data_IF_488785972268
#
_entry.id   IF_488785972268
#
_cell.length_a   1.000
_cell.length_b   1.000
_cell.length_c   1.000
_cell.angle_alpha   90.00
_cell.angle_beta   90.00
_cell.angle_gamma   90.00
#
_symmetry.space_group_name_H-M   'P 1'
#
loop_
_entity.id
_entity.type
_entity.pdbx_description
1 polymer ?
2 polymer ?
3 non-polymer ?
4 non-polymer ?
5 non-polymer ?
6 non-polymer ?
7 non-polymer ?
8 water ?
#
# COMPACT_ATOMS: atom_id res chain seq x y z
N UNK A 2 -13.13 24.19 5.74
CA UNK A 2 -13.87 23.27 6.65
C UNK A 2 -13.21 21.88 6.69
N UNK A 3 -12.83 21.36 5.53
CA UNK A 3 -12.25 20.02 5.41
C UNK A 3 -10.87 19.88 6.06
N UNK A 4 -10.15 20.99 6.20
CA UNK A 4 -8.82 20.99 6.82
C UNK A 4 -8.90 20.74 8.33
N UNK A 5 -10.02 21.13 8.95
CA UNK A 5 -10.22 20.94 10.39
C UNK A 5 -11.15 19.76 10.66
N UNK A 6 -10.64 18.76 11.38
CA UNK A 6 -11.43 17.61 11.82
C UNK A 6 -12.00 16.80 10.65
N UNK A 7 -11.33 16.85 9.50
CA UNK A 7 -11.81 16.25 8.25
C UNK A 7 -13.19 16.77 7.81
N UNK A 8 -13.52 17.99 8.23
CA UNK A 8 -14.84 18.57 7.95
C UNK A 8 -15.99 17.82 8.59
N UNK A 9 -15.69 16.94 9.55
CA UNK A 9 -16.67 16.05 10.16
C UNK A 9 -16.94 14.78 9.37
N UNK A 10 -16.34 14.65 8.18
CA UNK A 10 -16.60 13.52 7.29
C UNK A 10 -15.89 12.25 7.76
N UNK A 11 -16.52 11.11 7.56
CA UNK A 11 -15.90 9.83 7.86
C UNK A 11 -14.79 9.52 6.86
N UNK A 12 -15.02 9.87 5.59
CA UNK A 12 -14.05 9.62 4.52
C UNK A 12 -13.65 10.93 3.83
N UNK A 13 -14.15 11.19 2.63
CA UNK A 13 -13.64 12.30 1.82
C UNK A 13 -14.48 13.57 1.99
N UNK A 14 -13.85 14.72 1.77
CA UNK A 14 -14.47 16.02 2.06
C UNK A 14 -14.13 17.04 0.96
N UNK A 15 -15.13 17.79 0.51
CA UNK A 15 -14.94 18.86 -0.47
C UNK A 15 -15.50 20.17 0.06
N UNK A 16 -14.71 21.24 -0.07
CA UNK A 16 -15.17 22.60 0.25
C UNK A 16 -15.92 23.20 -0.93
N UNK A 17 -16.93 24.00 -0.65
CA UNK A 17 -17.70 24.72 -1.67
C UNK A 17 -17.76 26.21 -1.35
N UNK A 18 -18.20 27.01 -2.31
CA UNK A 18 -18.29 28.45 -2.15
C UNK A 18 -19.33 28.83 -1.10
N UNK A 19 -18.87 29.52 -0.04
CA UNK A 19 -19.71 29.86 1.11
C UNK A 19 -19.37 28.98 2.30
N UNK A 20 -20.27 28.92 3.28
CA UNK A 20 -20.10 28.04 4.44
C UNK A 20 -20.59 26.62 4.10
N UNK A 21 -20.17 26.11 2.95
CA UNK A 21 -20.69 24.85 2.42
C UNK A 21 -19.62 23.76 2.40
N UNK A 22 -20.06 22.53 2.66
CA UNK A 22 -19.19 21.36 2.69
C UNK A 22 -19.97 20.15 2.20
N UNK A 23 -19.30 19.27 1.45
CA UNK A 23 -19.90 18.01 1.03
C UNK A 23 -18.95 16.86 1.32
N UNK A 24 -19.43 15.88 2.08
CA UNK A 24 -18.67 14.64 2.30
C UNK A 24 -18.98 13.67 1.19
N UNK A 25 -18.03 12.77 0.93
CA UNK A 25 -18.22 11.73 -0.06
C UNK A 25 -17.62 10.42 0.46
N UNK A 26 -17.98 9.32 -0.18
CA UNK A 26 -17.48 8.00 0.21
C UNK A 26 -16.80 7.32 -0.98
N UNK A 27 -15.89 6.42 -0.65
CA UNK A 27 -15.18 5.60 -1.63
C UNK A 27 -16.18 4.68 -2.32
N UNK A 28 -15.83 4.23 -3.53
CA UNK A 28 -16.62 3.20 -4.22
C UNK A 28 -16.83 2.02 -3.26
N UNK A 29 -18.03 1.44 -3.29
CA UNK A 29 -18.38 0.34 -2.39
C UNK A 29 -18.97 0.82 -1.06
N UNK A 30 -19.17 2.13 -0.93
CA UNK A 30 -19.81 2.74 0.24
C UNK A 30 -20.87 3.73 -0.22
N UNK A 31 -21.84 4.01 0.66
CA UNK A 31 -22.81 5.08 0.42
C UNK A 31 -22.88 6.02 1.62
N UNK A 32 -23.18 7.29 1.34
CA UNK A 32 -23.26 8.32 2.37
C UNK A 32 -24.62 8.26 3.04
N UNK A 33 -24.63 8.29 4.38
CA UNK A 33 -25.87 8.27 5.14
C UNK A 33 -26.50 9.67 5.20
N UNK A 34 -27.75 9.71 5.66
CA UNK A 34 -28.52 10.95 5.74
C UNK A 34 -27.93 12.00 6.69
N UNK A 35 -27.04 11.58 7.60
CA UNK A 35 -26.31 12.53 8.45
C UNK A 35 -25.29 13.37 7.64
N UNK A 36 -25.03 12.96 6.40
CA UNK A 36 -24.17 13.71 5.49
C UNK A 36 -22.69 13.54 5.73
N UNK A 37 -22.32 12.64 6.64
CA UNK A 37 -20.92 12.42 7.03
C UNK A 37 -20.50 10.95 7.06
N UNK A 38 -21.41 10.06 7.45
CA UNK A 38 -21.09 8.64 7.64
C UNK A 38 -21.14 7.85 6.33
N UNK A 39 -20.27 6.86 6.23
CA UNK A 39 -20.22 5.96 5.08
C UNK A 39 -20.52 4.53 5.51
N UNK A 40 -21.39 3.85 4.75
CA UNK A 40 -21.77 2.47 5.05
C UNK A 40 -21.50 1.58 3.82
N UNK A 41 -20.93 0.37 4.04
CA UNK A 41 -20.68 -0.51 2.90
C UNK A 41 -21.93 -0.85 2.09
N UNK A 42 -21.77 -0.94 0.77
CA UNK A 42 -22.83 -1.36 -0.13
C UNK A 42 -22.51 -2.70 -0.80
N UNK A 43 -21.32 -3.21 -0.57
CA UNK A 43 -20.86 -4.47 -1.14
C UNK A 43 -20.30 -5.37 -0.05
N UNK A 44 -20.07 -6.64 -0.38
CA UNK A 44 -19.60 -7.62 0.60
C UNK A 44 -18.18 -7.35 1.06
N UNK A 45 -17.32 -6.92 0.15
CA UNK A 45 -15.90 -6.73 0.43
C UNK A 45 -15.44 -5.32 0.06
N UNK A 46 -15.90 -4.32 0.82
CA UNK A 46 -15.47 -2.95 0.59
C UNK A 46 -13.99 -2.77 0.94
N UNK A 47 -13.34 -1.82 0.29
CA UNK A 47 -11.92 -1.61 0.54
C UNK A 47 -11.66 -1.20 1.99
N UNK A 48 -10.49 -1.58 2.50
CA UNK A 48 -10.03 -1.09 3.79
C UNK A 48 -10.71 -1.64 5.02
N UNK A 49 -11.52 -2.69 4.85
CA UNK A 49 -12.15 -3.39 5.97
C UNK A 49 -11.69 -4.84 5.99
N UNK A 50 -11.57 -5.40 7.19
CA UNK A 50 -11.01 -6.73 7.39
C UNK A 50 -12.15 -7.70 7.77
N UNK A 51 -12.63 -8.51 6.80
CA UNK A 51 -13.80 -9.36 6.99
C UNK A 51 -13.84 -10.19 8.28
N UNK A 52 -12.73 -10.83 8.63
CA UNK A 52 -12.73 -11.71 9.82
C UNK A 52 -12.88 -10.92 11.12
N UNK A 53 -12.51 -9.64 11.11
CA UNK A 53 -12.71 -8.77 12.27
C UNK A 53 -14.08 -8.08 12.26
N UNK A 54 -14.60 -7.81 11.07
CA UNK A 54 -15.95 -7.22 10.93
C UNK A 54 -17.04 -8.21 11.33
N UNK A 55 -16.87 -9.48 10.95
CA UNK A 55 -17.79 -10.55 11.38
C UNK A 55 -17.63 -10.91 12.86
N UNK A 56 -16.45 -10.62 13.41
CA UNK A 56 -16.17 -10.90 14.83
C UNK A 56 -16.91 -9.94 15.76
N UNK A 57 -17.30 -8.78 15.24
CA UNK A 57 -18.11 -7.80 15.98
C UNK A 57 -19.53 -7.65 15.43
N UNK A 58 -19.88 -8.46 14.42
CA UNK A 58 -21.21 -8.39 13.81
C UNK A 58 -22.26 -9.06 14.70
N UNK B 1 10.44 -7.88 8.07
CA UNK B 1 10.01 -7.04 9.19
C UNK B 1 10.81 -7.42 10.44
N UNK B 2 11.43 -6.42 11.07
CA UNK B 2 12.20 -6.63 12.29
C UNK B 2 11.41 -6.13 13.50
N UNK B 3 11.31 -6.98 14.52
CA UNK B 3 10.69 -6.60 15.78
C UNK B 3 9.17 -6.48 15.77
N UNK B 4 8.52 -7.10 14.79
CA UNK B 4 7.06 -7.10 14.70
C UNK B 4 6.47 -8.38 15.24
N UNK B 5 5.30 -8.74 14.72
CA UNK B 5 4.62 -9.99 15.06
C UNK B 5 4.00 -10.61 13.82
N UNK B 6 3.58 -11.85 13.92
CA UNK B 6 2.84 -12.49 12.84
C UNK B 6 1.51 -11.77 12.65
N UNK B 7 1.20 -11.40 11.42
CA UNK B 7 -0.11 -10.86 11.11
C UNK B 7 -1.08 -12.05 11.07
N UNK B 8 -2.06 -12.10 12.00
CA UNK B 8 -2.96 -13.25 11.98
C UNK B 8 -3.59 -13.43 10.60
N UNK B 9 -3.66 -14.68 10.15
CA UNK B 9 -4.15 -15.00 8.80
C UNK B 9 -5.46 -14.26 8.51
N UNK B 10 -5.48 -13.50 7.43
CA UNK B 10 -6.68 -12.76 7.02
C UNK B 10 -6.76 -11.33 7.52
N UNK B 11 -5.88 -10.94 8.43
CA UNK B 11 -5.91 -9.57 8.98
C UNK B 11 -5.08 -8.56 8.17
N UNK B 12 -4.36 -9.04 7.17
CA UNK B 12 -3.65 -8.21 6.22
C UNK B 12 -4.08 -8.62 4.79
N UNK B 13 -5.39 -8.57 4.48
CA UNK B 13 -5.90 -9.20 3.25
C UNK B 13 -5.53 -8.51 1.93
N UNK B 14 -4.95 -7.31 2.02
CA UNK B 14 -4.48 -6.54 0.86
C UNK B 14 -3.01 -6.80 0.53
N UNK B 15 -2.31 -7.55 1.39
CA UNK B 15 -0.90 -7.84 1.16
C UNK B 15 -0.70 -8.71 -0.08
N UNK B 16 0.27 -8.33 -0.90
CA UNK B 16 0.63 -9.09 -2.11
C UNK B 16 2.05 -9.61 -1.97
N UNK B 17 2.28 -10.83 -2.47
CA UNK B 17 3.62 -11.38 -2.62
C UNK B 17 3.96 -11.42 -4.09
N UNK B 18 5.08 -10.82 -4.47
CA UNK B 18 5.56 -10.86 -5.85
C UNK B 18 6.65 -11.90 -5.98
N UNK B 19 6.54 -12.73 -7.01
CA UNK B 19 7.50 -13.81 -7.28
C UNK B 19 8.07 -13.68 -8.68
N UNK B 20 9.36 -13.98 -8.81
CA UNK B 20 10.01 -14.10 -10.12
C UNK B 20 10.64 -15.48 -10.21
N UNK B 21 10.21 -16.27 -11.20
CA UNK B 21 10.62 -17.67 -11.34
C UNK B 21 10.43 -18.46 -10.04
N UNK B 22 9.33 -18.17 -9.36
CA UNK B 22 8.98 -18.84 -8.11
C UNK B 22 9.63 -18.30 -6.84
N UNK B 23 10.59 -17.39 -7.00
CA UNK B 23 11.38 -16.85 -5.89
C UNK B 23 10.80 -15.52 -5.40
N UNK B 24 10.85 -15.31 -4.09
CA UNK B 24 10.37 -14.08 -3.47
C UNK B 24 11.12 -12.85 -4.02
N UNK B 25 10.37 -11.90 -4.57
CA UNK B 25 10.95 -10.67 -5.14
C UNK B 25 10.71 -9.48 -4.22
N UNK B 26 9.45 -9.26 -3.88
CA UNK B 26 9.01 -8.04 -3.19
C UNK B 26 7.59 -8.22 -2.68
N UNK B 27 7.13 -7.24 -1.91
CA UNK B 27 5.73 -7.15 -1.52
C UNK B 27 4.96 -6.22 -2.43
N UNK B 28 3.66 -6.09 -2.16
CA UNK B 28 2.79 -5.21 -2.91
C UNK B 28 1.49 -5.00 -2.16
N UNK B 29 0.65 -4.09 -2.67
CA UNK B 29 -0.65 -3.78 -2.06
C UNK B 29 -1.75 -3.84 -3.11
N UNK B 30 -2.78 -4.64 -2.85
CA UNK B 30 -3.96 -4.68 -3.70
C UNK B 30 -4.80 -3.42 -3.43
N UNK B 31 -5.13 -2.67 -4.49
CA UNK B 31 -6.03 -1.51 -4.34
C UNK B 31 -7.37 -1.64 -5.10
N UNK B 32 -7.46 -2.66 -5.95
CA UNK B 32 -8.67 -3.03 -6.68
C UNK B 32 -8.47 -4.46 -7.18
N UNK B 33 -9.50 -5.06 -7.79
CA UNK B 33 -9.38 -6.45 -8.22
C UNK B 33 -8.29 -6.75 -9.28
N UNK B 34 -7.85 -5.74 -10.04
CA UNK B 34 -6.80 -5.97 -11.05
C UNK B 34 -5.56 -5.09 -10.86
N UNK B 35 -5.55 -4.25 -9.82
CA UNK B 35 -4.45 -3.31 -9.63
C UNK B 35 -3.69 -3.49 -8.31
N UNK B 36 -2.36 -3.55 -8.42
CA UNK B 36 -1.43 -3.70 -7.29
C UNK B 36 -0.42 -2.57 -7.31
N UNK B 37 -0.16 -1.96 -6.15
CA UNK B 37 0.87 -0.94 -6.01
C UNK B 37 2.09 -1.58 -5.34
N UNK B 38 3.28 -1.30 -5.88
CA UNK B 38 4.53 -1.82 -5.34
C UNK B 38 5.62 -0.75 -5.47
N UNK B 39 6.89 -1.15 -5.32
CA UNK B 39 8.03 -0.23 -5.45
C UNK B 39 8.74 -0.44 -6.79
N UNK B 40 9.07 0.67 -7.46
CA UNK B 40 9.73 0.61 -8.76
C UNK B 40 11.03 -0.19 -8.73
N UNK B 41 11.80 -0.06 -7.65
CA UNK B 41 13.13 -0.68 -7.61
C UNK B 41 13.10 -2.22 -7.61
N UNK B 42 11.94 -2.78 -7.27
CA UNK B 42 11.73 -4.24 -7.36
C UNK B 42 11.94 -4.78 -8.78
N UNK B 43 11.83 -3.91 -9.79
CA UNK B 43 11.84 -4.34 -11.18
C UNK B 43 13.08 -3.89 -11.97
N UNK B 44 14.07 -3.34 -11.26
CA UNK B 44 15.29 -2.84 -11.90
C UNK B 44 16.04 -3.89 -12.72
N UNK B 45 16.07 -5.12 -12.22
CA UNK B 45 16.89 -6.17 -12.82
C UNK B 45 16.10 -7.30 -13.48
N UNK B 46 14.81 -7.06 -13.72
CA UNK B 46 13.96 -8.08 -14.35
C UNK B 46 14.38 -8.28 -15.80
N UNK B 47 14.74 -9.52 -16.13
CA UNK B 47 15.21 -9.86 -17.48
C UNK B 47 14.04 -10.34 -18.32
N UNK B 48 13.33 -11.36 -17.81
CA UNK B 48 12.14 -11.88 -18.46
C UNK B 48 10.89 -11.39 -17.72
N UNK B 49 10.30 -10.31 -18.23
CA UNK B 49 9.13 -9.69 -17.60
C UNK B 49 7.89 -10.59 -17.57
N UNK B 50 7.94 -11.72 -18.27
CA UNK B 50 6.79 -12.62 -18.37
C UNK B 50 6.80 -13.74 -17.33
N UNK B 51 7.79 -13.73 -16.43
CA UNK B 51 7.87 -14.71 -15.33
C UNK B 51 7.52 -14.09 -13.97
N UNK B 52 6.87 -12.92 -14.00
CA UNK B 52 6.44 -12.21 -12.79
C UNK B 52 5.04 -12.67 -12.37
N UNK B 53 4.90 -13.06 -11.11
CA UNK B 53 3.63 -13.53 -10.56
C UNK B 53 3.28 -12.76 -9.30
N UNK B 54 2.01 -12.38 -9.17
CA UNK B 54 1.47 -11.77 -7.95
C UNK B 54 0.60 -12.78 -7.23
N UNK B 55 0.78 -12.94 -5.92
CA UNK B 55 -0.02 -13.86 -5.12
C UNK B 55 -0.81 -13.09 -4.06
N UNK B 56 -2.12 -13.29 -4.05
CA UNK B 56 -3.01 -12.73 -3.03
C UNK B 56 -3.47 -13.83 -2.10
N UNK B 57 -3.85 -13.46 -0.88
CA UNK B 57 -4.36 -14.43 0.10
C UNK B 57 -3.28 -15.31 0.71
N UNK B 58 -2.03 -14.93 0.54
CA UNK B 58 -0.91 -15.69 1.08
C UNK B 58 -0.76 -15.40 2.57
N UNK B 59 -0.25 -16.38 3.30
CA UNK B 59 0.03 -16.19 4.72
C UNK B 59 1.28 -16.97 5.13
N UNK B 60 1.20 -18.30 5.06
CA UNK B 60 2.31 -19.18 5.41
C UNK B 60 2.90 -19.76 4.13
N UNK B 61 4.13 -19.35 3.81
CA UNK B 61 4.77 -19.76 2.55
C UNK B 61 5.13 -21.24 2.48
N UNK B 62 5.12 -21.92 3.62
CA UNK B 62 5.46 -23.34 3.69
C UNK B 62 4.32 -24.27 3.25
N UNK B 63 3.10 -23.75 3.15
CA UNK B 63 1.95 -24.60 2.86
C UNK B 63 0.97 -23.95 1.87
N UNK B 64 0.11 -24.80 1.32
CA UNK B 64 -0.99 -24.37 0.47
C UNK B 64 -2.27 -24.68 1.22
N UNK B 65 -3.09 -23.67 1.50
CA UNK B 65 -4.36 -23.88 2.20
C UNK B 65 -5.61 -23.58 1.36
N UNK B 66 -5.42 -23.14 0.12
CA UNK B 66 -6.53 -22.93 -0.81
C UNK B 66 -7.06 -21.51 -0.89
N UNK B 67 -6.60 -20.63 -0.01
CA UNK B 67 -7.03 -19.22 -0.03
C UNK B 67 -6.13 -18.37 -0.94
N UNK B 68 -5.03 -18.95 -1.41
CA UNK B 68 -4.08 -18.22 -2.26
C UNK B 68 -4.66 -18.07 -3.66
N UNK B 69 -4.39 -16.92 -4.29
CA UNK B 69 -4.76 -16.67 -5.67
C UNK B 69 -3.58 -16.07 -6.40
N UNK B 70 -3.10 -16.76 -7.41
CA UNK B 70 -1.95 -16.33 -8.19
C UNK B 70 -2.37 -15.74 -9.53
N UNK B 71 -1.73 -14.65 -9.93
CA UNK B 71 -2.02 -14.00 -11.21
C UNK B 71 -0.73 -13.58 -11.91
N UNK B 72 -0.72 -13.69 -13.23
CA UNK B 72 0.36 -13.12 -14.03
C UNK B 72 0.25 -11.60 -14.04
N UNK B 73 1.40 -10.94 -14.14
CA UNK B 73 1.45 -9.48 -14.20
C UNK B 73 1.50 -9.07 -15.68
N UNK B 74 0.47 -8.35 -16.11
CA UNK B 74 0.31 -7.93 -17.51
C UNK B 74 0.99 -6.60 -17.82
N UNK B 75 1.11 -5.73 -16.82
CA UNK B 75 1.73 -4.43 -17.01
C UNK B 75 2.44 -4.00 -15.72
N UNK B 76 3.63 -3.43 -15.87
CA UNK B 76 4.34 -2.80 -14.76
C UNK B 76 4.59 -1.35 -15.16
N UNK B 77 3.95 -0.42 -14.46
CA UNK B 77 4.01 1.00 -14.82
C UNK B 77 4.83 1.76 -13.79
N UNK B 78 5.86 2.46 -14.27
CA UNK B 78 6.79 3.20 -13.43
C UNK B 78 6.85 4.68 -13.85
N UNK B 79 7.00 5.61 -12.89
CA UNK B 79 7.07 7.02 -13.30
C UNK B 79 8.34 7.32 -14.12
N UNK B 80 8.20 8.23 -15.08
CA UNK B 80 9.32 8.67 -15.91
C UNK B 80 10.47 9.24 -15.09
N UNK B 81 10.15 9.81 -13.94
CA UNK B 81 11.11 10.47 -13.07
C UNK B 81 11.92 9.52 -12.19
N UNK B 82 11.52 8.24 -12.14
CA UNK B 82 12.26 7.26 -11.35
C UNK B 82 13.55 6.85 -12.05
N UNK B 83 14.65 6.86 -11.30
CA UNK B 83 15.96 6.41 -11.79
C UNK B 83 16.31 5.09 -11.10
N UNK B 84 16.53 4.01 -11.89
CA UNK B 84 16.89 2.72 -11.31
C UNK B 84 18.03 2.78 -10.30
N UNK B 85 17.86 2.07 -9.18
CA UNK B 85 18.86 2.02 -8.13
C UNK B 85 18.79 3.14 -7.10
N UNK B 86 17.76 3.98 -7.19
CA UNK B 86 17.59 5.12 -6.28
C UNK B 86 16.25 5.07 -5.54
N UNK B 87 16.04 6.03 -4.65
CA UNK B 87 14.89 6.04 -3.74
C UNK B 87 13.76 6.94 -4.22
N UNK B 88 14.07 8.04 -4.91
CA UNK B 88 13.05 9.01 -5.29
C UNK B 88 12.10 8.44 -6.35
N UNK B 89 10.80 8.66 -6.16
CA UNK B 89 9.74 8.16 -7.05
C UNK B 89 9.69 6.64 -7.13
N UNK B 90 9.96 5.99 -6.00
CA UNK B 90 10.01 4.53 -5.93
C UNK B 90 8.60 3.96 -5.79
N UNK B 91 7.89 3.91 -6.92
CA UNK B 91 6.52 3.41 -6.97
C UNK B 91 6.26 2.73 -8.31
N UNK B 92 5.47 1.67 -8.27
CA UNK B 92 5.06 0.96 -9.49
C UNK B 92 3.58 0.57 -9.38
N UNK B 93 2.88 0.68 -10.51
CA UNK B 93 1.49 0.24 -10.60
C UNK B 93 1.44 -0.99 -11.50
N UNK B 94 0.92 -2.10 -10.97
CA UNK B 94 0.89 -3.37 -11.67
C UNK B 94 -0.54 -3.74 -12.05
N UNK B 95 -0.74 -4.06 -13.33
CA UNK B 95 -2.03 -4.57 -13.81
C UNK B 95 -1.96 -6.10 -13.87
N UNK B 96 -2.89 -6.78 -13.21
CA UNK B 96 -2.95 -8.24 -13.25
C UNK B 96 -3.62 -8.71 -14.54
N UNK B 97 -3.24 -9.89 -15.01
CA UNK B 97 -3.75 -10.47 -16.25
C UNK B 97 -5.24 -10.79 -16.15
N UNK B 98 -5.69 -11.11 -14.93
CA UNK B 98 -7.07 -11.45 -14.63
C UNK B 98 -7.37 -10.94 -13.22
N UNK B 99 -8.60 -10.47 -12.97
CA UNK B 99 -8.88 -9.98 -11.63
C UNK B 99 -8.77 -11.08 -10.56
N UNK B 100 -8.35 -10.71 -9.36
CA UNK B 100 -8.51 -11.61 -8.21
C UNK B 100 -9.97 -11.59 -7.80
N UNK B 101 -10.39 -12.65 -7.11
CA UNK B 101 -11.75 -12.75 -6.59
C UNK B 101 -11.70 -12.31 -5.13
N UNK B 102 -12.51 -11.33 -4.77
CA UNK B 102 -12.51 -10.86 -3.39
C UNK B 102 -13.15 -11.90 -2.48
N UNK B 103 -12.51 -12.14 -1.34
CA UNK B 103 -12.92 -13.14 -0.36
C UNK B 103 -12.57 -12.63 1.03
N UNK B 104 -12.87 -13.41 2.07
CA UNK B 104 -12.46 -13.04 3.43
C UNK B 104 -10.94 -12.81 3.53
N UNK B 105 -10.17 -13.46 2.65
CA UNK B 105 -8.71 -13.42 2.71
C UNK B 105 -8.07 -12.54 1.63
N UNK B 106 -8.89 -11.98 0.73
CA UNK B 106 -8.40 -11.14 -0.35
C UNK B 106 -9.31 -9.91 -0.49
N UNK B 107 -8.80 -8.75 -0.06
CA UNK B 107 -9.56 -7.50 0.00
C UNK B 107 -8.63 -6.33 -0.33
N UNK B 108 -9.09 -5.36 -1.15
CA UNK B 108 -8.21 -4.24 -1.47
C UNK B 108 -8.10 -3.23 -0.32
N UNK B 109 -6.96 -2.56 -0.24
CA UNK B 109 -6.77 -1.41 0.63
C UNK B 109 -7.29 -0.19 -0.13
N UNK B 110 -7.93 0.75 0.56
CA UNK B 110 -8.47 1.94 -0.11
C UNK B 110 -7.35 2.89 -0.51
N UNK B 111 -7.32 3.27 -1.79
CA UNK B 111 -6.46 4.36 -2.25
C UNK B 111 -7.19 5.66 -1.95
N UNK B 112 -6.66 6.48 -1.03
CA UNK B 112 -7.38 7.68 -0.60
C UNK B 112 -7.31 8.81 -1.62
N UNK B 113 -8.24 9.75 -1.51
CA UNK B 113 -8.12 11.02 -2.23
C UNK B 113 -6.91 11.77 -1.68
N UNK B 114 -6.26 12.56 -2.54
CA UNK B 114 -5.07 13.29 -2.15
C UNK B 114 -5.31 14.25 -0.99
N UNK B 115 -6.37 15.05 -1.09
CA UNK B 115 -6.71 16.01 -0.04
C UNK B 115 -6.91 15.34 1.32
N UNK B 116 -7.69 14.26 1.33
CA UNK B 116 -7.91 13.47 2.54
C UNK B 116 -6.59 12.95 3.12
N UNK B 117 -5.75 12.40 2.25
CA UNK B 117 -4.47 11.84 2.69
C UNK B 117 -3.52 12.90 3.27
N UNK B 118 -3.49 14.07 2.64
CA UNK B 118 -2.61 15.16 3.07
C UNK B 118 -3.12 15.88 4.34
N UNK B 119 -4.43 16.15 4.37
CA UNK B 119 -5.04 16.91 5.45
C UNK B 119 -5.29 16.10 6.73
N UNK B 120 -5.51 14.80 6.57
CA UNK B 120 -5.97 13.95 7.68
C UNK B 120 -5.07 12.74 7.93
N UNK B 121 -4.89 11.88 6.93
CA UNK B 121 -4.11 10.65 7.12
C UNK B 121 -2.65 10.91 7.49
N UNK B 122 -2.09 11.99 6.95
CA UNK B 122 -0.69 12.34 7.20
C UNK B 122 -0.40 12.67 8.67
N UNK B 123 -1.44 12.96 9.44
CA UNK B 123 -1.31 13.30 10.87
C UNK B 123 -1.74 12.18 11.81
N UNK B 124 -2.11 11.02 11.27
CA UNK B 124 -2.29 9.83 12.07
C UNK B 124 -0.90 9.30 12.41
N UNK B 125 -0.58 9.19 13.69
CA UNK B 125 0.80 8.91 14.10
C UNK B 125 1.27 7.52 13.68
N UNK B 126 0.52 6.50 14.07
CA UNK B 126 0.92 5.11 13.84
C UNK B 126 0.22 4.48 12.63
N UNK B 127 0.96 3.64 11.91
CA UNK B 127 0.46 2.90 10.76
C UNK B 127 1.12 1.52 10.71
N UNK B 128 0.50 0.59 10.00
CA UNK B 128 1.01 -0.79 9.92
C UNK B 128 1.82 -1.02 8.65
N UNK B 129 2.99 -1.65 8.82
CA UNK B 129 3.81 -2.09 7.70
C UNK B 129 3.97 -3.60 7.79
N UNK B 130 3.95 -4.28 6.65
CA UNK B 130 3.93 -5.73 6.62
C UNK B 130 4.72 -6.36 5.48
N UNK B 131 5.09 -7.61 5.65
CA UNK B 131 5.78 -8.37 4.61
C UNK B 131 6.42 -9.66 5.09
N UNK B 132 6.98 -10.40 4.14
CA UNK B 132 7.71 -11.65 4.40
C UNK B 132 9.22 -11.42 4.33
N UNK B 133 9.66 -10.19 4.61
CA UNK B 133 11.07 -9.87 4.54
C UNK B 133 11.89 -10.43 5.69
N UNK B 134 13.16 -10.06 5.71
CA UNK B 134 14.08 -10.52 6.75
C UNK B 134 13.61 -10.11 8.14
N UNK B 135 13.75 -11.05 9.09
CA UNK B 135 13.37 -10.82 10.48
C UNK B 135 14.46 -10.08 11.24
N UNK B 136 15.67 -10.08 10.67
CA UNK B 136 16.82 -9.37 11.22
C UNK B 136 17.68 -8.85 10.08
N UNK B 137 18.45 -7.81 10.34
CA UNK B 137 19.49 -7.40 9.39
C UNK B 137 20.42 -8.60 9.20
N UNK B 138 20.72 -8.93 7.94
CA UNK B 138 21.56 -10.09 7.59
C UNK B 138 20.98 -11.42 8.08
N UNK B 139 19.65 -11.49 8.18
CA UNK B 139 18.96 -12.68 8.68
C UNK B 139 18.04 -13.32 7.65
N UNK B 140 17.47 -14.46 8.03
CA UNK B 140 16.55 -15.20 7.16
C UNK B 140 15.21 -14.49 7.03
N UNK B 141 14.53 -14.71 5.90
CA UNK B 141 13.21 -14.14 5.66
C UNK B 141 12.13 -14.93 6.41
N UNK B 142 10.99 -14.28 6.62
CA UNK B 142 9.88 -14.87 7.37
C UNK B 142 9.05 -15.84 6.52
N UNK B 143 8.59 -16.93 7.14
CA UNK B 143 7.70 -17.88 6.46
C UNK B 143 6.22 -17.49 6.63
N UNK B 144 5.90 -16.85 7.76
CA UNK B 144 4.57 -16.28 7.99
C UNK B 144 4.59 -14.76 7.83
N UNK B 145 3.50 -14.20 7.31
CA UNK B 145 3.41 -12.76 7.11
C UNK B 145 3.56 -12.02 8.44
N UNK B 146 4.44 -11.02 8.46
CA UNK B 146 4.72 -10.24 9.67
C UNK B 146 4.18 -8.82 9.52
N UNK B 147 3.88 -8.19 10.65
CA UNK B 147 3.37 -6.83 10.67
C UNK B 147 3.95 -6.04 11.85
N UNK B 148 4.14 -4.74 11.64
CA UNK B 148 4.76 -3.85 12.62
C UNK B 148 4.07 -2.49 12.63
N UNK B 149 3.76 -2.00 13.83
CA UNK B 149 3.19 -0.67 14.01
C UNK B 149 4.33 0.35 14.09
N UNK B 150 4.35 1.31 13.18
CA UNK B 150 5.41 2.31 13.11
C UNK B 150 4.86 3.74 13.17
N UNK B 151 5.55 4.63 13.92
CA UNK B 151 5.16 6.03 13.97
C UNK B 151 5.78 6.86 12.85
N UNK B 152 5.01 7.78 12.29
CA UNK B 152 5.45 8.64 11.20
C UNK B 152 6.10 9.91 11.74
N UNK B 153 7.16 10.35 11.08
CA UNK B 153 7.87 11.58 11.47
C UNK B 153 7.64 12.68 10.45
N UNK B 154 7.57 13.92 10.92
CA UNK B 154 7.66 15.07 10.02
C UNK B 154 9.09 15.12 9.47
N UNK B 155 9.23 15.48 8.20
CA UNK B 155 10.54 15.41 7.53
C UNK B 155 11.60 16.26 8.22
N UNK B 156 11.19 17.39 8.80
CA UNK B 156 12.06 18.20 9.65
C UNK B 156 12.58 17.37 10.83
N UNK B 157 11.67 16.65 11.47
CA UNK B 157 11.99 15.84 12.66
C UNK B 157 12.78 14.57 12.32
N UNK B 158 12.58 14.02 11.13
CA UNK B 158 13.36 12.86 10.68
C UNK B 158 14.84 13.24 10.58
N UNK B 159 15.11 14.39 9.98
CA UNK B 159 16.49 14.87 9.79
C UNK B 159 17.17 15.24 11.10
N UNK B 160 16.41 15.77 12.06
CA UNK B 160 16.94 16.12 13.38
C UNK B 160 17.25 14.88 14.21
N UNK B 161 16.30 13.94 14.25
CA UNK B 161 16.45 12.71 15.04
C UNK B 161 17.38 11.67 14.40
N UNK B 162 17.70 11.86 13.12
CA UNK B 162 18.64 10.97 12.43
C UNK B 162 20.08 11.30 12.81
N UNK B 170 18.71 12.97 -0.71
CA UNK B 170 18.27 13.03 0.68
C UNK B 170 16.78 12.67 0.79
N UNK B 171 16.07 13.20 1.79
CA UNK B 171 14.64 12.94 1.94
C UNK B 171 13.83 14.01 1.21
N UNK B 172 13.15 13.61 0.15
CA UNK B 172 12.40 14.54 -0.70
C UNK B 172 10.93 14.60 -0.30
N UNK B 173 10.19 15.50 -0.96
CA UNK B 173 8.75 15.64 -0.73
C UNK B 173 7.95 14.42 -1.23
N UNK B 174 8.61 13.51 -1.94
CA UNK B 174 7.99 12.29 -2.44
C UNK B 174 8.23 11.09 -1.51
N UNK B 175 8.81 11.37 -0.33
CA UNK B 175 9.09 10.35 0.67
C UNK B 175 8.58 10.81 2.03
N UNK B 176 8.53 9.87 2.97
CA UNK B 176 8.44 10.20 4.39
C UNK B 176 9.16 9.16 5.23
N UNK B 177 9.50 9.54 6.46
CA UNK B 177 10.18 8.65 7.41
C UNK B 177 9.17 8.07 8.38
N UNK B 178 9.35 6.80 8.74
CA UNK B 178 8.56 6.17 9.78
C UNK B 178 9.33 5.02 10.44
N UNK B 179 9.04 4.78 11.71
CA UNK B 179 9.66 3.69 12.45
C UNK B 179 10.46 4.16 13.66
N UNK B 180 11.60 3.50 13.89
CA UNK B 180 12.40 3.71 15.10
C UNK B 180 13.89 3.81 14.76
N UNK B 181 14.60 4.62 15.53
CA UNK B 181 16.03 4.85 15.31
C UNK B 181 16.95 3.97 16.17
N UNK B 182 16.40 3.21 17.10
CA UNK B 182 17.21 2.41 18.05
C UNK B 182 17.62 1.04 17.51
N UNK B 183 17.20 0.71 16.29
CA UNK B 183 17.61 -0.54 15.63
C UNK B 183 16.79 -1.76 15.99
N UNK B 184 15.74 -1.58 16.79
CA UNK B 184 14.95 -2.70 17.33
C UNK B 184 13.78 -3.10 16.44
N UNK B 185 13.24 -2.13 15.70
CA UNK B 185 12.02 -2.33 14.91
C UNK B 185 12.09 -1.56 13.59
N UNK B 186 11.83 -2.25 12.48
CA UNK B 186 11.95 -1.65 11.16
C UNK B 186 11.36 -2.57 10.09
N UNK B 187 11.08 -2.01 8.93
CA UNK B 187 10.91 -2.80 7.72
C UNK B 187 12.31 -3.29 7.35
N UNK B 188 12.38 -4.29 6.47
CA UNK B 188 13.66 -4.91 6.13
C UNK B 188 13.70 -5.38 4.69
N UNK B 189 14.91 -5.71 4.23
CA UNK B 189 15.09 -6.29 2.90
C UNK B 189 14.16 -7.49 2.75
N UNK B 190 13.41 -7.51 1.64
CA UNK B 190 12.37 -8.51 1.41
C UNK B 190 10.97 -7.94 1.57
N UNK B 191 10.86 -6.78 2.23
CA UNK B 191 9.56 -6.11 2.44
C UNK B 191 9.27 -5.00 1.44
N UNK B 192 10.25 -4.60 0.64
CA UNK B 192 10.05 -3.47 -0.29
C UNK B 192 8.84 -3.73 -1.18
N UNK B 193 8.09 -2.66 -1.44
CA UNK B 193 6.86 -2.72 -2.22
C UNK B 193 5.60 -2.92 -1.39
N UNK B 194 5.77 -3.37 -0.16
CA UNK B 194 4.64 -3.66 0.73
C UNK B 194 3.96 -2.40 1.27
N UNK B 195 2.79 -2.58 1.88
CA UNK B 195 1.95 -1.48 2.33
C UNK B 195 2.41 -0.84 3.63
N UNK B 196 2.25 0.49 3.69
CA UNK B 196 2.21 1.25 4.92
C UNK B 196 0.74 1.70 4.97
N UNK B 197 -0.03 1.06 5.85
CA UNK B 197 -1.50 1.21 5.89
C UNK B 197 -1.94 1.99 7.12
N UNK B 198 -2.83 2.97 6.91
CA UNK B 198 -3.22 3.92 7.95
C UNK B 198 -4.73 3.83 8.24
N UNK B 199 -5.07 3.70 9.52
CA UNK B 199 -6.46 3.55 9.96
C UNK B 199 -7.08 4.91 10.25
N UNK B 200 -8.29 5.14 9.75
CA UNK B 200 -9.06 6.32 10.11
C UNK B 200 -10.55 6.03 10.14
N UNK B 201 -11.15 6.21 11.33
CA UNK B 201 -12.58 6.02 11.55
C UNK B 201 -13.13 4.73 10.95
N UNK B 202 -12.47 3.60 11.25
CA UNK B 202 -12.95 2.27 10.90
C UNK B 202 -12.53 1.70 9.56
N UNK B 203 -11.71 2.43 8.82
CA UNK B 203 -11.28 2.02 7.47
C UNK B 203 -9.78 2.25 7.29
N UNK B 204 -9.13 1.34 6.56
CA UNK B 204 -7.70 1.42 6.31
C UNK B 204 -7.39 1.96 4.91
N UNK B 205 -6.33 2.76 4.81
CA UNK B 205 -5.93 3.45 3.58
C UNK B 205 -4.44 3.30 3.27
N UNK B 206 -4.10 3.30 1.98
CA UNK B 206 -2.69 3.24 1.57
C UNK B 206 -2.04 4.62 1.65
N UNK B 207 -1.06 4.76 2.53
CA UNK B 207 -0.33 6.01 2.70
C UNK B 207 1.15 5.93 2.29
N UNK B 208 1.74 4.75 2.34
CA UNK B 208 3.13 4.58 1.95
C UNK B 208 3.45 3.24 1.31
N UNK B 209 4.60 3.20 0.64
CA UNK B 209 5.15 1.97 0.09
C UNK B 209 6.55 1.79 0.69
N UNK B 210 6.85 0.59 1.19
CA UNK B 210 8.19 0.30 1.69
C UNK B 210 9.17 0.47 0.54
N UNK B 211 10.08 1.43 0.69
CA UNK B 211 11.08 1.72 -0.34
C UNK B 211 12.41 1.12 0.11
N UNK B 212 13.46 1.93 0.16
CA UNK B 212 14.75 1.48 0.69
C UNK B 212 15.64 2.68 1.02
N UNK B 213 16.47 2.49 2.04
CA UNK B 213 17.40 3.53 2.50
C UNK B 213 18.82 3.01 2.44
N UNK B 214 19.59 3.22 3.49
CA UNK B 214 20.97 2.73 3.53
C UNK B 214 21.13 1.46 4.36
N UNK B 215 20.05 0.98 4.99
CA UNK B 215 20.11 -0.30 5.69
C UNK B 215 18.92 -0.60 6.61
N UNK B 216 18.45 -1.85 6.52
CA UNK B 216 17.47 -2.38 7.46
C UNK B 216 17.96 -2.31 8.91
N UNK B 217 17.10 -1.83 9.80
CA UNK B 217 17.38 -1.79 11.24
C UNK B 217 18.73 -1.17 11.58
N UNK B 218 19.06 -0.05 10.94
CA UNK B 218 20.30 0.65 11.20
C UNK B 218 20.08 1.67 12.31
N UNK B 219 20.93 1.61 13.34
CA UNK B 219 20.84 2.56 14.46
C UNK B 219 21.06 3.98 13.94
N UNK B 220 20.19 4.90 14.37
CA UNK B 220 20.25 6.30 13.96
C UNK B 220 19.53 6.62 12.65
N UNK B 221 18.82 5.66 12.09
CA UNK B 221 18.11 5.85 10.82
C UNK B 221 16.70 5.26 10.86
N UNK B 222 15.78 5.92 10.17
CA UNK B 222 14.40 5.48 10.06
C UNK B 222 14.13 4.82 8.73
N UNK B 223 13.02 4.09 8.64
CA UNK B 223 12.57 3.52 7.37
C UNK B 223 12.09 4.63 6.44
N UNK B 224 12.41 4.49 5.15
CA UNK B 224 11.99 5.46 4.14
C UNK B 224 10.86 4.87 3.31
N UNK B 225 9.78 5.64 3.17
CA UNK B 225 8.58 5.20 2.49
C UNK B 225 8.20 6.18 1.39
N UNK B 226 7.72 5.65 0.26
CA UNK B 226 7.22 6.49 -0.82
C UNK B 226 5.92 7.14 -0.35
N UNK B 227 5.83 8.46 -0.50
CA UNK B 227 4.67 9.22 -0.06
C UNK B 227 3.57 9.11 -1.13
N UNK B 228 2.67 8.14 -0.92
CA UNK B 228 1.65 7.79 -1.90
C UNK B 228 0.73 8.94 -2.29
N UNK B 229 0.49 9.87 -1.36
CA UNK B 229 -0.39 11.02 -1.62
C UNK B 229 0.05 11.86 -2.83
N UNK B 230 1.35 11.86 -3.13
CA UNK B 230 1.89 12.58 -4.29
C UNK B 230 1.54 11.92 -5.63
N UNK B 231 1.08 10.67 -5.58
CA UNK B 231 0.87 9.85 -6.78
C UNK B 231 -0.59 9.47 -7.04
N UNK B 232 -1.53 9.97 -6.22
CA UNK B 232 -2.93 9.56 -6.35
C UNK B 232 -3.48 9.83 -7.74
N UNK B 233 -3.31 11.05 -8.21
CA UNK B 233 -3.80 11.49 -9.52
C UNK B 233 -3.13 10.70 -10.64
N UNK B 234 -1.83 10.47 -10.51
CA UNK B 234 -1.04 9.69 -11.48
C UNK B 234 -1.58 8.26 -11.57
N UNK B 235 -1.80 7.63 -10.42
CA UNK B 235 -2.35 6.27 -10.35
C UNK B 235 -3.77 6.20 -10.91
N UNK B 236 -4.62 7.15 -10.54
CA UNK B 236 -6.01 7.15 -10.99
C UNK B 236 -6.13 7.29 -12.51
N UNK B 237 -5.30 8.15 -13.10
CA UNK B 237 -5.31 8.31 -14.55
C UNK B 237 -4.90 7.00 -15.24
N UNK B 238 -3.84 6.37 -14.75
CA UNK B 238 -3.37 5.11 -15.32
C UNK B 238 -4.42 3.99 -15.22
N UNK B 239 -5.14 3.94 -14.10
CA UNK B 239 -6.17 2.92 -13.92
C UNK B 239 -7.38 3.09 -14.87
N UNK B 240 -7.53 4.29 -15.43
CA UNK B 240 -8.58 4.57 -16.43
C UNK B 240 -8.10 4.30 -17.86
N UNK B 241 -6.80 4.03 -18.01
CA UNK B 241 -6.19 3.86 -19.34
C UNK B 241 -6.24 2.43 -19.86
N UNK B 242 -6.18 2.28 -21.17
CA UNK B 242 -6.12 0.95 -21.79
C UNK B 242 -4.72 0.36 -21.70
N UNK B 243 -4.62 -0.97 -21.52
CA UNK B 243 -3.31 -1.63 -21.52
C UNK B 243 -2.56 -1.46 -22.84
N UNK B 244 -1.23 -1.45 -22.76
CA UNK B 244 -0.37 -1.31 -23.94
C UNK B 244 0.50 -2.55 -24.08
N UNK B 245 0.81 -2.96 -25.33
CA UNK B 245 1.70 -4.10 -25.55
C UNK B 245 3.08 -3.90 -24.92
N UNK B 246 3.64 -4.97 -24.37
CA UNK B 246 4.90 -4.91 -23.64
C UNK B 246 4.63 -4.62 -22.18
N UNK B 247 5.15 -5.47 -21.30
CA UNK B 247 4.84 -5.39 -19.87
C UNK B 247 5.28 -4.07 -19.24
N UNK B 248 6.55 -3.71 -19.39
CA UNK B 248 7.07 -2.47 -18.82
C UNK B 248 6.52 -1.24 -19.56
N UNK B 249 5.97 -0.30 -18.80
CA UNK B 249 5.53 0.98 -19.32
C UNK B 249 6.07 2.10 -18.45
N UNK B 250 6.80 3.04 -19.05
CA UNK B 250 7.22 4.24 -18.35
C UNK B 250 6.23 5.34 -18.68
N UNK B 251 5.60 5.89 -17.65
CA UNK B 251 4.52 6.87 -17.81
C UNK B 251 4.97 8.23 -17.25
N UNK B 252 4.65 9.32 -17.97
CA UNK B 252 5.05 10.64 -17.51
C UNK B 252 4.58 10.96 -16.09
N UNK B 253 5.48 11.50 -15.28
CA UNK B 253 5.11 12.07 -13.97
C UNK B 253 5.59 13.52 -13.94
N UNK B 254 4.72 14.45 -13.49
CA UNK B 254 3.36 14.26 -12.97
C UNK B 254 2.35 13.82 -14.03
X LIG C 1 -10.32 -2.06 11.93
X LIG C 1 -9.09 -2.75 11.92
X LIG C 1 -11.42 -2.97 11.43
X LIG C 1 -11.25 -4.27 11.94
X LIG C 1 -11.43 -3.02 9.90
X LIG C 1 -12.33 -3.99 9.43
X LIG D 1 -21.09 9.93 -2.14
X LIG D 1 -19.72 9.64 -2.28
X LIG D 1 -21.88 8.63 -1.97
X LIG D 1 -21.60 7.76 -3.04
X LIG D 1 -23.37 8.94 -1.92
X LIG D 1 -24.03 7.91 -1.22
X LIG E 1 16.59 -4.88 -2.79
X LIG E 1 16.67 -3.43 0.54
X LIG E 1 15.29 -0.88 3.83
X LIG E 1 18.16 -4.45 -1.31
X LIG E 1 16.06 0.14 4.57
X LIG E 1 15.98 -5.29 -3.98
X LIG E 1 14.04 -1.26 4.36
X LIG E 1 16.61 -5.02 -5.19
X LIG E 1 16.03 -5.42 -6.37
X LIG E 1 13.76 -2.78 2.53
X LIG E 1 16.92 -4.04 -0.78
X LIG E 1 15.95 -4.32 -1.74
X LIG E 1 17.95 -4.94 -2.50
X LIG E 1 15.52 0.62 5.71
X LIG E 1 13.60 -0.70 5.51
X LIG E 1 18.26 -3.28 -8.06
X LIG E 1 15.41 -3.00 0.81
X LIG E 1 14.31 0.18 6.15
X LIG E 1 15.77 -1.45 2.65
X LIG E 1 18.45 -1.96 -8.28
X LIG E 1 17.00 -3.73 -7.91
X LIG E 1 15.00 -2.40 2.00
X LIG E 1 17.58 -3.29 1.34
X LIG E 1 17.14 0.54 4.17
X LIG E 1 19.21 -4.04 -8.00
X LIG E 1 14.62 -4.08 -1.67
X LIG E 1 13.29 -2.23 3.68
X LIG E 1 16.72 -5.14 -7.68
X LIG E 1 19.72 -1.39 -8.46
X LIG E 1 14.77 -5.97 -3.96
X LIG E 1 14.18 -6.37 -5.15
X LIG E 1 14.81 -6.10 -6.35
X LIG E 1 20.70 -1.50 -7.49
X LIG E 1 19.98 -0.70 -9.64
X LIG E 1 21.22 -0.13 -9.85
X LIG E 1 21.94 -0.91 -7.70
X LIG E 1 22.19 -0.23 -8.87
X LIG F 1 0.15 -20.54 2.00
X LIG G 1 7.21 -7.67 -22.65
X LIG H 1 6.21 16.58 6.34
X LIG H 1 4.86 16.11 6.06
X LIG H 1 6.67 17.42 5.25
X LIG H 1 6.22 17.33 7.59
X LIG H 1 7.10 15.42 6.47
X LIG I 1 -5.93 5.82 -23.01
X LIG I 1 -6.57 4.52 -22.82
X LIG I 1 -5.99 6.17 -24.43
X LIG I 1 -6.63 6.83 -22.23
X LIG I 1 -4.54 5.74 -22.58
#
# INVERSE_FOLDING_TARGET
LICVNENGGCEQYCSDHTGTKRSCRCHEGYSLLADGVSCTPTVEYPCGKIPILEKRNASKPQGR
IVGGKVCPKGECPWQVLLLVNGAQLCGGTLINTIWVVSAAHCFDKIKNWRNLIAVLGEHDLSEHDGDEQSRRVAQVIIPSTYVPGTTNHDIALLRLHQPVVLTDHVVPLCLPERTFSERTLAFVRFSLVSGWGQLLDRGATALELMVLNVPRLMTQDCLQQSRKVGDSPNITEYMFCAGYSDGSKDSCKGDSGGPHATHYRGTWYLTGIVSWGQGCATVGHFGVYTRVSQYIEWLQKLMRSEPRPGVLLRAPFP
GOL C1 O1 C2 O2 C3 O3
GOL C1 O1 C2 O2 C3 O3
7Y7 N3 C5 C6 C7 C8 C10 C15 C21 C26 C28 C1 C2 N4 N9 N11 C12 N13 C14 C16 N17 N18 C19 O20 O22 O23 O24 C25 C27 C29 C30 C31 C32 C33 C34 C35 C36 C37
CA CA
CL CL
SO4 S O1 O2 O3 O4
SO4 S O1 O2 O3 O4
#
